data_IF_261067372648
#
_entry.id   IF_261067372648
#
_cell.length_a   1.000
_cell.length_b   1.000
_cell.length_c   1.000
_cell.angle_alpha   90.00
_cell.angle_beta   90.00
_cell.angle_gamma   90.00
#
_symmetry.space_group_name_H-M   'P 1'
#
loop_
_entity.id
_entity.type
_entity.pdbx_description
1 polymer ?
#
# COMPACT_ATOMS: atom_id res chain seq x y z
N UNK A 1 0.20 10.75 27.55
CA UNK A 1 0.79 11.97 26.36
C UNK A 1 -0.86 12.37 25.15
N UNK A 2 -1.11 13.41 25.50
CA UNK A 2 -2.57 14.06 25.11
C UNK A 2 -1.71 14.32 23.40
N UNK A 3 -1.97 12.88 22.69
CA UNK A 3 -2.78 13.14 21.28
C UNK A 3 -4.17 13.75 21.73
N UNK A 4 -4.38 15.20 21.63
CA UNK A 4 -6.04 15.37 21.83
C UNK A 4 -7.03 14.56 20.74
N UNK A 5 -7.35 13.96 21.01
CA UNK A 5 -8.70 13.55 20.05
C UNK A 5 -9.23 14.41 19.51
N UNK A 6 -8.68 15.56 19.04
CA UNK A 6 -9.22 16.40 17.92
C UNK A 6 -10.03 15.45 16.22
N UNK A 7 -11.06 16.35 16.44
CA UNK A 7 -12.00 14.83 15.53
C UNK A 7 -11.60 16.31 14.71
N UNK A 8 -11.58 15.65 13.27
CA UNK A 8 -11.18 16.03 12.20
C UNK A 8 -12.34 16.99 11.32
N UNK A 9 -12.37 18.64 11.48
CA UNK A 9 -13.58 19.48 11.20
C UNK A 9 -13.63 19.50 9.50
N UNK A 10 -13.22 18.93 8.88
CA UNK A 10 -13.73 18.50 7.51
C UNK A 10 -12.91 17.54 6.90
N UNK A 11 -13.36 16.78 5.88
CA UNK A 11 -12.95 15.82 4.91
C UNK A 11 -11.25 15.96 4.25
N UNK A 12 -10.66 14.87 4.25
CA UNK A 12 -9.23 14.92 3.42
C UNK A 12 -9.65 14.69 1.84
N UNK A 13 -8.52 15.42 1.18
CA UNK A 13 -9.24 15.33 -0.24
C UNK A 13 -9.22 13.56 -0.70
N UNK A 14 -8.63 12.99 -0.29
CA UNK A 14 -8.82 11.73 -0.45
C UNK A 14 -10.35 10.89 -0.40
N UNK A 15 -10.48 11.25 1.25
CA UNK A 15 -12.09 10.95 1.82
C UNK A 15 -12.93 11.23 1.32
N UNK A 16 -12.95 12.72 0.22
CA UNK A 16 -13.66 12.86 -0.17
C UNK A 16 -14.00 11.98 -1.61
N UNK A 17 -13.15 11.62 -2.48
CA UNK A 17 -12.66 10.71 -3.28
C UNK A 17 -13.33 9.45 -3.15
N UNK A 18 -13.34 8.82 -1.69
CA UNK A 18 -13.62 7.79 -1.20
C UNK A 18 -15.31 7.81 -1.06
N UNK A 19 -15.93 8.78 -0.68
CA UNK A 19 -17.11 8.75 -0.52
C UNK A 19 -18.08 8.95 -2.08
N UNK A 20 -16.77 9.93 -3.11
CA UNK A 20 -17.96 9.61 -4.41
C UNK A 20 -18.05 8.49 -4.99
N UNK A 21 -17.05 7.30 -4.20
CA UNK A 21 -17.49 5.90 -5.07
C UNK A 21 -18.44 5.39 -4.65
N UNK A 22 -19.33 5.58 -3.85
CA UNK A 22 -20.34 4.89 -3.22
C UNK A 22 -20.13 3.63 -1.85
N UNK A 23 -19.14 3.91 -1.95
CA UNK A 23 -18.60 3.12 -0.47
C UNK A 23 -19.13 3.67 0.84
N UNK A 24 -19.22 2.49 1.81
CA UNK A 24 -20.10 2.99 2.90
C UNK A 24 -18.85 3.08 4.15
N UNK A 25 -18.69 4.13 4.53
CA UNK A 25 -17.71 4.10 5.60
C UNK A 25 -18.07 3.56 7.00
N UNK A 26 -17.65 2.93 7.08
CA UNK A 26 -18.01 1.61 8.69
C UNK A 26 -17.43 2.10 9.74
N UNK A 27 -16.00 3.05 9.52
CA UNK A 27 -14.85 3.05 10.49
C UNK A 27 -13.98 3.39 10.33
N UNK A 28 -12.76 3.36 11.56
CA UNK A 28 -11.20 3.34 11.06
C UNK A 28 -10.73 2.53 11.74
N UNK A 29 -9.56 2.09 11.00
CA UNK A 29 -8.86 1.01 11.36
C UNK A 29 -7.68 1.44 11.98
N UNK A 30 -7.10 0.72 13.27
CA UNK A 30 -5.49 0.74 13.77
C UNK A 30 -4.05 1.21 12.99
N UNK A 31 -3.67 2.19 13.42
CA UNK A 31 -2.23 2.30 12.34
C UNK A 31 -1.23 2.58 13.78
N UNK A 32 -0.31 2.08 13.96
CA UNK A 32 0.99 2.80 14.50
C UNK A 32 0.78 4.15 14.59
N UNK A 33 1.28 4.87 15.85
CA UNK A 33 1.82 6.23 15.88
C UNK A 33 2.50 7.01 14.74
N UNK A 34 1.92 8.58 14.16
CA UNK A 34 2.51 8.85 13.00
C UNK A 34 2.74 7.96 11.90
N UNK A 35 1.91 6.74 11.93
CA UNK A 35 2.31 5.93 10.67
C UNK A 35 3.43 5.17 9.97
N UNK A 36 4.75 5.74 10.92
CA UNK A 36 5.92 5.37 10.53
C UNK A 36 6.61 4.09 10.60
N UNK A 37 5.88 2.93 11.60
CA UNK A 37 6.18 1.68 11.50
C UNK A 37 5.70 1.27 10.96
N UNK A 38 6.57 0.24 9.91
CA UNK A 38 6.26 -1.17 9.43
C UNK A 38 5.16 -2.47 10.11
N UNK A 39 5.06 -2.36 11.29
CA UNK A 39 3.87 -2.77 12.37
C UNK A 39 2.75 -1.95 12.76
N UNK A 40 2.26 -2.53 13.44
CA UNK A 40 0.36 -2.09 13.72
C UNK A 40 0.35 -2.06 15.46
N UNK A 41 1.22 -1.77 16.08
CA UNK A 41 1.36 -1.75 17.46
C UNK A 41 1.05 -0.79 18.34
N UNK A 42 0.25 0.50 18.23
CA UNK A 42 0.13 1.42 19.06
C UNK A 42 -0.12 1.39 20.20
N UNK A 43 0.01 2.17 21.30
CA UNK A 43 0.42 1.79 22.46
C UNK A 43 -0.72 2.13 23.20
N UNK A 44 -1.77 2.81 23.01
CA UNK A 44 -3.22 3.53 22.67
C UNK A 44 -4.19 2.46 23.03
N UNK A 45 -3.60 1.68 22.04
CA UNK A 45 -4.70 0.57 21.08
C UNK A 45 -4.32 -0.84 21.33
N UNK A 46 -3.24 -1.12 21.78
CA UNK A 46 -2.47 -2.05 21.39
C UNK A 46 -1.92 -2.62 20.47
N UNK A 47 -1.44 -3.65 20.67
CA UNK A 47 -0.94 -4.29 18.97
C UNK A 47 -2.02 -5.06 18.23
N UNK A 48 -2.28 -4.89 16.79
CA UNK A 48 -3.48 -5.74 16.00
C UNK A 48 -2.48 -6.27 15.93
N UNK A 49 -3.24 -7.64 15.33
CA UNK A 49 -2.87 -8.97 15.27
C UNK A 49 -3.14 -9.34 13.86
N UNK A 50 -2.01 -10.45 13.31
CA UNK A 50 -2.56 -11.09 12.46
C UNK A 50 -3.64 -11.93 11.93
N UNK A 51 -5.14 -12.00 10.79
CA UNK A 51 -6.24 -13.07 11.36
C UNK A 51 -5.78 -14.16 11.10
N UNK A 52 -4.28 -14.69 9.94
CA UNK A 52 -4.19 -15.78 10.05
C UNK A 52 -3.26 -16.50 11.24
N UNK A 53 -2.49 -15.71 11.89
CA UNK A 53 -1.71 -16.39 13.24
C UNK A 53 -1.72 -15.05 14.27
N UNK A 54 -2.28 -15.18 14.99
CA UNK A 54 -2.67 -14.26 16.31
C UNK A 54 -1.29 -14.03 16.84
N UNK A 55 -0.15 -14.39 16.80
CA UNK A 55 1.22 -14.65 17.58
C UNK A 55 1.90 -13.38 16.57
N UNK A 56 1.57 -13.63 15.49
CA UNK A 56 2.42 -12.29 14.40
C UNK A 56 1.48 -11.12 13.92
N UNK A 57 2.24 -10.45 13.82
CA UNK A 57 1.80 -8.84 13.30
C UNK A 57 1.14 -9.06 11.98
N UNK A 58 0.21 -8.05 11.67
CA UNK A 58 -0.69 -8.09 9.80
C UNK A 58 0.49 -6.99 9.29
N UNK A 59 1.28 -6.30 9.81
CA UNK A 59 2.37 -5.72 9.14
C UNK A 59 2.15 -4.17 9.66
N UNK A 60 2.62 -3.07 8.82
CA UNK A 60 1.98 -1.99 9.12
C UNK A 60 2.26 -0.81 7.65
N UNK A 61 2.17 0.34 8.10
CA UNK A 61 1.52 1.25 8.74
C UNK A 61 0.39 0.96 8.65
N UNK A 62 -0.91 0.01 7.94
CA UNK A 62 -2.09 0.48 7.27
C UNK A 62 -2.20 -1.34 7.95
N UNK A 63 -2.09 -2.00 8.86
CA UNK A 63 -2.19 -3.01 9.33
C UNK A 63 -3.89 -3.86 9.71
N UNK A 64 -3.88 -2.34 10.96
CA UNK A 64 -5.53 -2.59 10.74
C UNK A 64 -6.54 -2.64 9.60
N UNK A 65 -6.55 -1.98 8.88
CA UNK A 65 -7.07 -2.06 7.59
C UNK A 65 -7.08 -3.74 6.86
N UNK A 66 -5.18 -4.18 6.89
CA UNK A 66 -5.26 -5.24 6.40
C UNK A 66 -6.20 -6.60 6.81
N UNK A 67 -6.27 -6.22 8.52
CA UNK A 67 -6.92 -7.32 9.28
C UNK A 67 -7.84 -7.26 9.36
N UNK A 68 -8.87 -6.12 8.95
CA UNK A 68 -10.30 -5.98 8.62
C UNK A 68 -10.07 -6.69 7.08
N UNK A 69 -9.96 -6.48 6.13
CA UNK A 69 -9.95 -7.44 4.77
C UNK A 69 -9.91 -8.83 5.14
N UNK A 70 -8.75 -9.15 5.67
CA UNK A 70 -8.16 -10.79 6.03
C UNK A 70 -9.05 -11.10 6.68
N UNK A 71 -9.82 -10.94 7.82
CA UNK A 71 -10.77 -11.56 8.36
C UNK A 71 -11.87 -11.26 7.75
N UNK A 72 -12.42 -10.80 6.85
CA UNK A 72 -13.73 -10.92 5.83
C UNK A 72 -14.62 -9.62 6.51
N UNK A 73 -14.34 -9.00 7.28
CA UNK A 73 -14.95 -7.84 7.97
C UNK A 73 -15.92 -6.69 6.92
N UNK A 74 -14.47 -6.81 6.26
CA UNK A 74 -14.82 -5.45 5.20
C UNK A 74 -14.16 -6.29 3.35
N UNK A 75 -14.53 -5.81 2.08
CA UNK A 75 -14.44 -5.97 1.24
C UNK A 75 -13.08 -5.32 0.47
N UNK A 76 -12.90 -4.15 1.36
CA UNK A 76 -11.62 -3.28 0.98
C UNK A 76 -11.68 -2.36 2.37
N UNK A 77 -10.20 -1.77 2.39
CA UNK A 77 -10.44 -0.99 3.23
C UNK A 77 -8.96 0.12 2.59
N UNK A 78 -9.07 1.64 3.41
CA UNK A 78 -7.80 2.16 2.69
C UNK A 78 -7.05 1.74 3.31
N UNK A 79 -5.78 2.51 2.81
CA UNK A 79 -4.59 2.43 2.73
C UNK A 79 -3.74 3.28 2.78
N UNK A 80 -2.27 3.82 3.41
CA UNK A 80 -1.11 4.61 2.34
C UNK A 80 0.24 3.67 2.84
N UNK A 81 1.17 4.17 1.79
CA UNK A 81 2.43 3.98 1.51
C UNK A 81 3.25 4.98 1.00
N UNK A 82 3.67 4.94 2.35
CA UNK A 82 5.98 5.95 1.90
C UNK A 82 6.62 4.95 1.65
N UNK A 83 6.81 4.27 2.68
CA UNK A 83 7.75 3.15 2.55
C UNK A 83 7.40 1.61 2.64
N UNK A 84 6.20 1.58 2.02
CA UNK A 84 5.36 0.08 1.91
C UNK A 84 4.25 -0.09 2.65
N UNK A 85 3.50 0.92 3.48
CA UNK A 85 2.41 0.79 4.30
C UNK A 85 0.86 0.21 3.65
N UNK A 86 0.99 0.01 2.38
CA UNK A 86 0.22 -0.85 1.57
C UNK A 86 0.67 -2.06 1.20
N UNK A 87 1.57 -2.57 0.77
CA UNK A 87 2.29 -3.42 0.25
C UNK A 87 3.02 -4.29 1.14
N UNK A 88 3.39 -4.02 2.40
CA UNK A 88 3.64 -4.60 3.52
C UNK A 88 2.64 -5.71 4.24
N UNK A 89 1.39 -4.72 4.40
CA UNK A 89 0.26 -5.45 5.57
C UNK A 89 -0.05 -6.36 4.12
N UNK A 90 -0.36 -5.92 3.06
CA UNK A 90 -1.29 -7.21 2.38
C UNK A 90 -0.54 -8.27 2.09
N UNK A 91 0.70 -7.91 2.30
CA UNK A 91 1.70 -9.27 2.32
C UNK A 91 1.43 -10.20 3.64
N UNK A 92 1.68 -9.38 4.39
CA UNK A 92 1.90 -9.89 5.97
C UNK A 92 0.22 -11.16 5.87
N UNK A 93 -0.78 -10.33 5.16
CA UNK A 93 -1.83 -10.77 5.62
C UNK A 93 -2.39 -11.49 4.39
N UNK A 94 -2.09 -11.95 3.47
CA UNK A 94 -2.55 -12.39 1.49
C UNK A 94 -3.48 -11.99 1.54
N UNK A 95 -3.46 -10.71 0.85
CA UNK A 95 -4.03 -9.54 0.87
C UNK A 95 -3.76 -9.06 -0.75
N UNK A 96 -4.10 -8.18 -1.81
CA UNK A 96 -3.77 -7.42 -2.74
C UNK A 96 -3.72 -6.07 -2.17
N UNK A 97 -2.16 -5.45 -2.20
CA UNK A 97 -1.81 -3.94 -1.96
C UNK A 97 -1.41 -3.26 -2.94
N UNK A 98 -1.80 -2.84 -3.63
CA UNK A 98 -1.48 -1.83 -4.98
C UNK A 98 -0.94 -0.33 -4.26
N UNK A 99 0.46 0.04 -4.39
CA UNK A 99 0.48 1.11 -4.27
C UNK A 99 0.43 1.61 -5.41
N UNK A 100 -0.42 2.94 -6.08
CA UNK A 100 -0.47 3.07 -7.19
C UNK A 100 0.46 4.12 -7.74
N UNK A 101 1.00 4.37 -8.75
CA UNK A 101 1.54 5.60 -9.60
C UNK A 101 1.58 6.95 -8.58
N UNK A 102 2.59 8.09 -8.23
CA UNK A 102 2.54 8.94 -7.97
C UNK A 102 0.90 9.74 -8.72
N UNK A 103 0.32 10.70 -8.35
CA UNK A 103 -0.57 11.46 -8.85
C UNK A 103 -1.49 10.67 -9.18
N UNK A 104 -2.55 9.66 -9.39
CA UNK A 104 -3.09 8.46 -9.56
C UNK A 104 -4.12 8.72 -8.54
N UNK A 105 -3.65 8.87 -7.47
CA UNK A 105 -4.78 9.37 -6.52
C UNK A 105 -5.12 10.49 -5.83
N UNK A 106 -5.70 11.24 -4.85
CA UNK A 106 -5.91 12.40 -4.24
C UNK A 106 -4.69 12.62 -3.43
N UNK A 107 -3.46 13.53 -3.31
CA UNK A 107 -2.47 13.69 -2.56
C UNK A 107 -3.06 13.78 -0.75
N UNK A 108 -2.12 13.45 0.13
CA UNK A 108 -2.65 13.53 1.31
C UNK A 108 -2.27 14.53 1.45
N UNK A 109 -3.23 15.13 2.33
CA UNK A 109 -3.20 16.47 2.69
C UNK A 109 -2.20 16.55 3.44
N UNK A 110 -1.25 17.56 3.25
CA UNK A 110 0.49 17.82 4.61
C UNK A 110 0.96 17.71 3.33
N UNK A 111 1.43 16.37 2.54
CA UNK A 111 2.36 16.36 1.66
C UNK A 111 3.22 17.16 0.77
N UNK A 112 2.23 18.66 0.99
CA UNK A 112 2.79 19.63 0.40
C UNK A 112 3.54 20.71 0.54
N UNK A 113 3.84 20.27 2.10
CA UNK A 113 5.32 20.76 3.05
C UNK A 113 6.44 20.17 3.23
N UNK A 114 6.03 18.46 2.37
CA UNK A 114 7.12 17.85 2.41
C UNK A 114 8.42 18.01 1.14
N UNK A 115 9.52 18.21 1.57
CA UNK A 115 10.49 18.03 0.37
C UNK A 115 10.33 17.28 -0.73
N UNK A 116 10.10 15.75 -0.65
CA UNK A 116 9.64 14.82 -1.67
C UNK A 116 8.20 14.09 -1.19
N UNK A 117 7.61 14.39 -2.31
CA UNK A 117 6.26 13.60 -2.19
C UNK A 117 6.41 11.75 -2.06
N UNK A 118 6.41 11.08 -1.25
CA UNK A 118 6.49 9.60 -0.70
C UNK A 118 5.39 8.91 -0.61
N UNK A 119 4.54 10.04 -0.02
CA UNK A 119 2.77 9.35 0.38
C UNK A 119 1.92 9.20 -0.63
N UNK A 120 1.61 8.15 -0.88
CA UNK A 120 0.58 7.44 -1.54
C UNK A 120 -0.97 7.00 -0.96
N UNK A 121 -1.78 7.77 -1.64
CA UNK A 121 -2.98 6.92 -1.47
C UNK A 121 -3.80 6.00 -1.56
N UNK A 122 -4.30 4.49 -1.37
CA UNK A 122 -4.66 3.50 -2.20
C UNK A 122 -5.88 2.66 -1.35
N UNK A 123 -5.64 1.49 -1.38
CA UNK A 123 -6.60 0.39 -0.49
C UNK A 123 -5.76 -1.09 -0.53
N UNK A 124 -6.68 -1.87 0.22
CA UNK A 124 -5.78 -3.12 0.39
C UNK A 124 -7.33 -4.30 0.05
N UNK A 125 -7.36 -5.05 -0.74
CA UNK A 125 -8.61 -5.54 -1.07
C UNK A 125 -8.15 -7.34 -1.33
N UNK A 126 -9.40 -8.62 -0.93
CA UNK A 126 -8.84 -9.91 -1.22
C UNK A 126 -8.96 -10.36 -3.50
N UNK A 127 -8.73 -9.47 -4.12
CA UNK A 127 -8.74 -9.17 -5.31
C UNK A 127 -8.23 -8.57 -6.07
N UNK A 128 -7.75 -8.78 -7.03
CA UNK A 128 -6.94 -7.73 -8.41
C UNK A 128 -8.22 -7.22 -8.82
N UNK A 129 -9.52 -8.20 -9.11
CA UNK A 129 -10.95 -7.05 -9.72
C UNK A 129 -11.00 -6.43 -8.42
N UNK A 130 -11.41 -6.20 -7.44
CA UNK A 130 -11.80 -5.38 -6.67
C UNK A 130 -10.89 -4.04 -6.39
N UNK A 131 -9.65 -4.28 -6.69
CA UNK A 131 -8.75 -3.72 -6.66
C UNK A 131 -9.08 -2.93 -8.00
N UNK A 132 -8.66 -3.17 -9.49
CA UNK A 132 -9.13 -2.31 -10.16
C UNK A 132 -10.47 -2.08 -10.44
N UNK A 133 -11.54 -2.28 -9.86
CA UNK A 133 -12.88 -1.45 -9.87
C UNK A 133 -12.74 -0.52 -9.22
N UNK A 134 -11.69 -0.38 -7.87
CA UNK A 134 -11.55 1.10 -6.92
C UNK A 134 -10.75 2.12 -8.09
N UNK A 135 -9.56 1.78 -8.70
CA UNK A 135 -8.80 2.66 -9.55
C UNK A 135 -9.61 3.24 -10.33
N UNK A 136 -10.69 1.97 -11.19
CA UNK A 136 -11.46 2.78 -12.77
C UNK A 136 -11.96 3.47 -11.69
N UNK A 137 -12.94 3.29 -10.66
CA UNK A 137 -13.56 4.22 -10.43
C UNK A 137 -13.15 5.91 -10.05
N UNK A 138 -12.17 5.72 -9.34
CA UNK A 138 -11.41 6.73 -8.48
C UNK A 138 -10.89 7.71 -10.08
N UNK A 139 -10.63 7.22 -10.91
CA UNK A 139 -10.29 7.80 -12.33
C UNK A 139 -11.23 8.17 -12.90
N UNK A 140 -12.80 8.39 -12.83
CA UNK A 140 -13.51 8.81 -13.36
C UNK A 140 -13.96 10.29 -13.04
N UNK A 141 -13.68 10.25 -11.54
CA UNK A 141 -13.65 11.52 -11.05
C UNK A 141 -13.05 12.71 -11.37
N UNK A 142 -13.61 14.06 -11.30
CA UNK A 142 -13.08 15.30 -11.52
C UNK A 142 -11.80 15.41 -10.33
N UNK A 143 -10.73 14.76 -11.27
CA UNK A 143 -9.22 15.22 -10.20
C UNK A 143 -8.27 15.80 -11.04
N UNK A 144 -7.87 16.26 -10.48
CA UNK A 144 -6.35 17.11 -11.64
C UNK A 144 -5.46 15.99 -12.02
N UNK A 145 -5.46 15.14 -11.97
CA UNK A 145 -4.85 13.43 -12.39
C UNK A 145 -3.79 14.33 -13.44
N UNK A 146 -2.37 14.01 -13.50
CA UNK A 146 -1.89 14.34 -14.65
C UNK A 146 -1.50 12.83 -15.60
N UNK A 147 -2.46 12.28 -14.98
CA UNK A 147 -2.07 10.67 -15.87
C UNK A 147 -2.95 10.56 -16.16
N UNK A 148 -2.98 9.64 -17.73
CA UNK A 148 -4.11 9.20 -18.28
C UNK A 148 -4.84 8.46 -17.75
N UNK A 149 -5.61 7.83 -17.73
CA UNK A 149 -6.49 6.72 -17.30
C UNK A 149 -6.45 5.58 -17.85
N UNK A 150 -6.11 4.71 -16.72
CA UNK A 150 -6.16 3.25 -16.94
C UNK A 150 -7.15 2.49 -17.89
N UNK A 151 -8.43 2.94 -17.13
CA UNK A 151 -9.55 2.17 -17.47
C UNK A 151 -10.25 1.08 -16.72
N UNK A 152 -10.87 0.46 -17.29
CA UNK A 152 -11.31 -0.56 -16.94
C UNK A 152 -10.16 -2.27 -16.99
N UNK A 153 -9.74 -2.91 -16.20
CA UNK A 153 -8.77 -3.76 -16.28
C UNK A 153 -10.08 -4.57 -16.12
N UNK A 154 -10.07 -5.78 -17.23
CA UNK A 154 -11.32 -7.08 -16.83
C UNK A 154 -10.07 -8.35 -17.28
N UNK A 155 -9.01 -8.14 -17.75
CA UNK A 155 -8.75 -9.39 -18.00
C UNK A 155 -6.92 -9.24 -18.32
N UNK A 156 -5.95 -9.66 -18.00
CA UNK A 156 -4.62 -10.12 -18.64
C UNK A 156 -4.33 -9.31 -19.96
N UNK A 157 -3.09 -8.29 -19.57
CA UNK A 157 -2.70 -7.77 -21.10
C UNK A 157 -1.70 -8.66 -21.80
N UNK A 158 -2.31 -8.76 -22.87
CA UNK A 158 -1.67 -9.61 -23.95
C UNK A 158 -0.35 -9.22 -24.44
N UNK A 159 0.87 -8.00 -24.34
CA UNK A 159 1.83 -7.71 -24.05
C UNK A 159 2.37 -8.66 -23.67
N UNK A 160 3.74 -9.38 -24.27
CA UNK A 160 4.65 -10.21 -23.19
C UNK A 160 6.02 -9.05 -22.97
N UNK A 161 5.95 -8.79 -21.49
CA UNK A 161 6.68 -8.58 -20.77
C UNK A 161 8.40 -8.86 -20.83
N UNK A 162 9.33 -7.41 -20.51
CA UNK A 162 10.34 -8.35 -20.29
C UNK A 162 10.80 -7.53 -18.18
N UNK A 163 10.84 -9.10 -17.19
CA UNK A 163 10.58 -8.35 -16.60
C UNK A 163 11.94 -9.06 -15.53
N UNK A 164 12.14 -8.13 -14.77
CA UNK A 164 13.79 -8.03 -13.82
C UNK A 164 13.34 -8.27 -12.50
N UNK A 165 13.81 -9.82 -12.34
CA UNK A 165 13.75 -10.66 -10.44
C UNK A 165 15.47 -10.18 -10.03
N UNK A 166 14.90 -9.27 -8.60
CA UNK A 166 16.13 -9.04 -7.83
C UNK A 166 15.82 -9.52 -6.33
N UNK A 167 17.04 -10.51 -6.19
CA UNK A 167 16.83 -10.65 -5.07
C UNK A 167 18.07 -10.42 -3.54
N UNK A 168 18.69 -9.89 -4.24
CA UNK A 168 19.89 -9.14 -3.60
C UNK A 168 19.47 -8.76 -2.27
N UNK A 169 20.05 -8.85 -0.94
CA UNK A 169 19.65 -8.89 0.25
C UNK A 169 18.23 -9.40 0.68
N UNK A 170 17.54 -9.87 0.12
CA UNK A 170 16.23 -10.47 0.60
C UNK A 170 16.46 -12.21 1.40
N UNK A 171 15.93 -12.27 2.65
CA UNK A 171 15.90 -13.62 3.33
C UNK A 171 15.18 -14.74 2.34
N UNK A 172 15.64 -16.37 3.05
CA UNK A 172 15.54 -17.25 2.07
C UNK A 172 14.11 -17.17 1.86
N UNK A 173 12.97 -17.18 2.54
CA UNK A 173 11.34 -17.15 2.29
C UNK A 173 11.28 -16.39 1.23
N UNK A 174 11.48 -14.86 1.85
CA UNK A 174 10.94 -13.69 0.51
C UNK A 174 11.64 -14.17 -1.38
N UNK A 175 13.11 -14.69 -0.72
CA UNK A 175 13.92 -15.30 -2.02
C UNK A 175 12.82 -16.32 -3.07
N UNK A 176 12.54 -17.23 -2.77
CA UNK A 176 11.95 -18.62 -2.69
C UNK A 176 10.24 -17.97 -3.33
N UNK A 177 9.49 -17.17 -2.55
CA UNK A 177 8.36 -16.34 -3.19
C UNK A 177 8.92 -15.56 -4.33
N UNK A 178 9.42 -14.92 -4.66
CA UNK A 178 10.18 -13.82 -5.48
C UNK A 178 10.58 -14.86 -6.99
N UNK A 179 11.05 -15.59 -6.71
CA UNK A 179 11.51 -17.12 -7.49
C UNK A 179 10.08 -17.74 -8.12
N UNK A 180 9.57 -18.27 -7.23
CA UNK A 180 7.98 -18.93 -7.59
C UNK A 180 7.46 -17.92 -8.70
N UNK A 181 6.59 -16.58 -8.26
CA UNK A 181 6.13 -15.39 -8.63
C UNK A 181 6.60 -15.74 -10.14
N UNK A 182 8.04 -15.06 -10.45
CA UNK A 182 8.72 -15.47 -11.70
C UNK A 182 8.89 -16.52 -12.89
N UNK A 183 8.76 -17.74 -11.86
CA UNK A 183 8.32 -18.89 -12.63
C UNK A 183 7.18 -18.49 -13.00
N UNK A 184 6.12 -18.29 -12.77
CA UNK A 184 4.77 -18.38 -12.84
C UNK A 184 4.57 -17.53 -14.19
N UNK A 185 5.18 -16.09 -13.88
CA UNK A 185 5.23 -14.92 -15.04
C UNK A 185 5.82 -16.01 -16.49
N UNK A 186 6.88 -16.51 -16.20
CA UNK A 186 7.92 -17.16 -17.22
C UNK A 186 6.69 -18.08 -18.45
N UNK A 187 5.83 -18.79 -17.29
CA UNK A 187 5.20 -19.70 -17.73
C UNK A 187 3.96 -18.91 -18.56
N UNK A 188 3.83 -18.06 -18.67
CA UNK A 188 2.23 -16.98 -18.87
C UNK A 188 3.80 -16.39 -20.48
N UNK A 189 4.48 -17.07 -20.64
CA UNK A 189 5.31 -16.35 -21.58
C UNK A 189 6.51 -14.96 -21.69
N UNK A 190 6.37 -14.30 -20.16
CA UNK A 190 6.76 -13.01 -20.02
C UNK A 190 8.21 -13.59 -20.26
N UNK A 191 9.24 -12.84 -20.48
CA UNK A 191 10.95 -13.04 -20.38
C UNK A 191 11.29 -12.52 -19.11
N UNK A 192 12.03 -13.36 -18.30
CA UNK A 192 12.38 -13.02 -16.70
C UNK A 192 13.68 -13.13 -16.86
N UNK A 193 14.45 -11.89 -16.69
CA UNK A 193 15.91 -11.53 -16.53
C UNK A 193 16.17 -11.51 -14.83
N UNK A 194 17.25 -12.18 -13.98
CA UNK A 194 17.97 -12.36 -13.04
C UNK A 194 18.74 -10.54 -12.75
N UNK A 195 18.78 -9.60 -12.51
CA UNK A 195 19.50 -8.78 -12.34
C UNK A 195 20.47 -8.39 -10.60
N UNK A 196 21.19 -7.20 -10.58
CA UNK A 196 21.52 -7.12 -9.16
C UNK A 196 20.59 -6.11 -9.04
N UNK A 197 20.32 -5.46 -7.84
CA UNK A 197 19.85 -4.43 -7.59
C UNK A 197 20.30 -3.13 -7.88
N UNK A 198 19.37 -2.48 -8.63
CA UNK A 198 20.03 -1.11 -9.35
C UNK A 198 20.26 -0.22 -8.93
N UNK A 199 20.40 0.11 -7.50
CA UNK A 199 20.45 1.22 -6.18
C UNK A 199 22.18 0.90 -5.65
N UNK A 200 22.62 1.66 -4.86
CA UNK A 200 23.92 1.94 -3.99
C UNK A 200 23.36 1.83 -2.92
N UNK A 201 24.05 1.03 -2.31
CA UNK A 201 23.67 1.26 -0.50
C UNK A 201 23.35 2.75 -0.09
N UNK A 202 24.15 3.49 -0.57
CA UNK A 202 23.35 4.34 -0.15
C UNK A 202 21.94 5.07 -0.21
N UNK A 203 21.29 4.53 -1.22
CA UNK A 203 20.06 5.52 -1.29
C UNK A 203 18.92 4.83 0.19
N UNK A 204 20.00 3.49 0.81
CA UNK A 204 18.83 3.06 1.74
C UNK A 204 19.75 4.16 3.17
N UNK A 205 20.38 4.40 3.34
CA UNK A 205 20.80 5.63 4.13
C UNK A 205 20.41 6.81 4.03
N UNK A 206 20.31 7.72 2.90
CA UNK A 206 20.26 8.54 2.19
C UNK A 206 17.76 8.35 2.80
N UNK A 207 17.39 7.23 2.69
CA UNK A 207 16.35 7.29 3.11
C UNK A 207 15.87 7.19 4.57
N UNK A 208 16.69 6.20 5.40
CA UNK A 208 16.91 6.41 6.22
C UNK A 208 16.92 7.78 6.98
N UNK A 209 17.52 8.88 6.62
CA UNK A 209 17.68 10.22 6.81
C UNK A 209 16.57 10.89 6.65
N UNK A 210 16.37 10.96 5.66
CA UNK A 210 14.58 11.36 5.47
C UNK A 210 13.22 10.70 6.18
N UNK A 211 13.31 9.55 6.69
CA UNK A 211 12.45 8.83 7.16
C UNK A 211 12.30 9.30 9.10
N UNK A 212 13.60 9.53 9.11
CA UNK A 212 13.67 9.76 10.38
C UNK A 212 13.45 11.66 10.78
N UNK A 213 13.54 11.98 9.46
CA UNK A 213 13.20 13.61 9.53
C UNK A 213 11.85 13.96 9.72
N UNK A 214 11.19 13.04 9.07
CA UNK A 214 9.63 12.66 9.45
C UNK A 214 9.15 12.66 10.60
N UNK A 215 9.96 11.93 11.75
CA UNK A 215 9.63 11.93 13.46
C UNK A 215 9.45 13.16 14.13
N UNK A 216 10.32 14.34 13.59
CA UNK A 216 10.62 15.41 14.38
C UNK A 216 10.38 16.42 13.34
#
# INVERSE_FOLDING_TARGET
SAVNLNKARKDSSFVKQIKQTGLINLGKSTTPEFGLTGTTEALIQGPTRNPWNKDFSPGGSSGGAAALVASGIVSIAHANDGAGSIRIPASCCGLVGLKPTRGRTALVDGSKIMPINILHQGVVTRSVRDTAAFYETIETMPNKHSLPPIGKVISPGKARLRIALVTDGADQECRLAAEHAAQLMAGEGHHIEAISLPFSPQVLDDFFILWSCMAF
#
